data_IF_232570503635
#
_entry.id   IF_232570503635
#
_cell.length_a   1.000
_cell.length_b   1.000
_cell.length_c   1.000
_cell.angle_alpha   90.00
_cell.angle_beta   90.00
_cell.angle_gamma   90.00
#
_symmetry.space_group_name_H-M   'P 1'
#
loop_
_entity.id
_entity.type
_entity.pdbx_description
1 polymer ?
#
# COMPACT_ATOMS: atom_id res chain seq x y z
N UNK A 1 25.10 1.26 -13.25
CA UNK A 1 24.33 2.16 -14.24
C UNK A 1 25.15 3.30 -15.52
N UNK A 2 25.22 3.20 -16.82
CA UNK A 2 26.20 3.47 -17.64
C UNK A 2 25.39 4.71 -17.59
N UNK A 3 26.56 6.15 -17.48
CA UNK A 3 26.32 6.95 -17.38
C UNK A 3 26.57 7.63 -19.56
N UNK A 4 24.94 7.62 -19.55
CA UNK A 4 25.32 8.53 -20.98
C UNK A 4 26.07 9.31 -21.28
N UNK A 5 27.59 9.17 -22.06
CA UNK A 5 28.40 10.09 -22.32
C UNK A 5 28.57 10.32 -23.87
N UNK A 6 28.68 11.69 -24.43
CA UNK A 6 28.88 12.39 -25.62
C UNK A 6 29.52 13.66 -25.63
N UNK A 7 30.36 13.92 -26.39
CA UNK A 7 31.47 14.81 -26.57
C UNK A 7 30.92 16.15 -26.46
N UNK A 8 29.68 16.36 -25.98
CA UNK A 8 28.48 17.37 -25.78
C UNK A 8 28.48 17.91 -24.46
N UNK A 9 29.08 16.57 -23.53
CA UNK A 9 29.21 16.97 -22.12
C UNK A 9 29.11 17.95 -21.65
N UNK A 10 30.54 18.27 -21.84
CA UNK A 10 30.98 20.04 -21.72
C UNK A 10 30.63 21.48 -21.94
N UNK A 11 29.51 20.67 -23.24
CA UNK A 11 28.43 22.08 -23.77
C UNK A 11 26.98 22.12 -23.23
N UNK A 12 26.64 20.93 -22.60
CA UNK A 12 25.67 20.83 -21.41
C UNK A 12 25.23 22.01 -20.62
N UNK A 13 24.26 22.81 -20.27
CA UNK A 13 23.82 23.80 -19.44
C UNK A 13 24.42 25.41 -19.46
N UNK A 14 25.27 25.12 -20.88
CA UNK A 14 25.68 26.53 -21.46
C UNK A 14 25.00 27.24 -22.38
N UNK A 15 25.55 28.62 -22.68
CA UNK A 15 25.04 29.11 -24.18
C UNK A 15 25.25 28.81 -25.35
N UNK A 16 26.36 27.82 -25.44
CA UNK A 16 26.25 27.03 -26.28
C UNK A 16 25.42 27.13 -27.76
N UNK A 17 25.88 27.15 -28.68
CA UNK A 17 24.74 26.89 -30.01
C UNK A 17 25.15 25.74 -30.77
N UNK A 18 25.15 25.10 -30.78
CA UNK A 18 25.27 23.93 -32.06
C UNK A 18 25.33 24.09 -33.33
N UNK A 19 26.20 23.55 -34.50
CA UNK A 19 26.34 23.96 -35.68
C UNK A 19 24.98 23.15 -36.19
N UNK A 20 24.49 23.39 -37.24
CA UNK A 20 23.73 22.18 -37.78
C UNK A 20 24.01 20.71 -38.06
N UNK A 21 25.31 20.82 -38.40
CA UNK A 21 25.64 19.06 -38.74
C UNK A 21 25.62 18.56 -37.18
N UNK A 22 26.18 19.56 -35.86
CA UNK A 22 25.96 19.03 -34.50
C UNK A 22 24.71 18.72 -34.30
N UNK A 23 23.96 19.57 -34.30
CA UNK A 23 22.52 19.08 -34.13
C UNK A 23 21.97 17.57 -34.86
N UNK A 24 22.05 17.46 -35.90
CA UNK A 24 22.04 15.83 -36.36
C UNK A 24 22.64 15.68 -35.89
N UNK A 25 23.62 15.11 -35.55
CA UNK A 25 24.65 14.36 -34.41
C UNK A 25 23.78 14.23 -32.79
N UNK A 26 23.51 15.39 -32.55
CA UNK A 26 22.93 15.22 -31.21
C UNK A 26 21.47 14.01 -31.21
N UNK A 27 20.91 14.20 -32.34
CA UNK A 27 19.15 14.32 -32.89
C UNK A 27 19.67 12.46 -32.93
N UNK A 28 21.19 12.00 -33.92
CA UNK A 28 20.95 10.29 -33.67
C UNK A 28 21.29 10.03 -32.29
N UNK A 29 22.16 10.75 -31.71
CA UNK A 29 22.42 10.10 -30.25
C UNK A 29 21.58 10.09 -28.96
N UNK A 30 20.21 10.89 -29.26
CA UNK A 30 19.39 10.71 -28.47
C UNK A 30 18.20 9.77 -28.98
N UNK A 31 17.89 9.11 -30.11
CA UNK A 31 17.09 8.42 -30.87
C UNK A 31 17.14 6.70 -29.49
N UNK A 32 18.23 6.40 -29.53
CA UNK A 32 18.02 5.15 -28.92
C UNK A 32 18.31 4.97 -27.50
N UNK A 33 18.02 6.06 -26.74
CA UNK A 33 18.11 6.09 -25.48
C UNK A 33 16.52 6.74 -25.38
N UNK A 34 15.95 7.60 -26.13
CA UNK A 34 14.40 7.94 -26.34
C UNK A 34 13.90 6.75 -26.58
N UNK A 35 13.97 5.74 -27.68
CA UNK A 35 13.67 4.98 -27.73
C UNK A 35 13.41 4.04 -26.56
N UNK A 36 14.38 3.88 -25.65
CA UNK A 36 14.40 2.61 -24.48
C UNK A 36 13.66 2.99 -23.67
N UNK A 37 13.55 4.58 -22.98
CA UNK A 37 12.71 5.18 -22.07
C UNK A 37 11.52 4.69 -22.33
N UNK A 38 11.02 5.24 -23.67
CA UNK A 38 9.50 4.73 -24.17
C UNK A 38 9.45 3.30 -23.95
N UNK A 39 10.74 2.05 -24.46
CA UNK A 39 9.72 0.86 -23.86
C UNK A 39 9.81 0.43 -22.26
N UNK A 40 10.61 1.22 -21.19
CA UNK A 40 11.20 0.93 -20.41
C UNK A 40 9.58 1.49 -19.78
N UNK A 41 8.82 2.66 -20.00
CA UNK A 41 7.66 3.34 -20.19
C UNK A 41 6.60 2.35 -19.83
N UNK A 42 6.96 1.61 -21.28
CA UNK A 42 5.56 0.56 -21.62
C UNK A 42 5.89 -0.63 -20.68
N UNK A 43 6.78 -1.01 -20.16
CA UNK A 43 6.71 -2.24 -19.40
C UNK A 43 6.29 -1.60 -17.70
N UNK A 44 6.63 -0.76 -17.32
CA UNK A 44 6.34 0.04 -15.81
C UNK A 44 4.95 -0.03 -16.28
N UNK A 45 4.08 0.97 -17.14
CA UNK A 45 2.71 0.77 -16.88
C UNK A 45 1.72 -0.55 -17.29
N UNK A 46 2.48 -1.72 -17.91
CA UNK A 46 1.94 -3.15 -18.03
C UNK A 46 1.82 -3.95 -16.54
N UNK A 47 3.23 -3.26 -15.54
CA UNK A 47 3.21 -3.74 -14.07
C UNK A 47 2.65 -3.68 -13.21
N UNK A 48 2.65 -2.06 -13.40
CA UNK A 48 1.48 -2.00 -12.54
C UNK A 48 -0.08 -1.53 -13.08
N UNK A 49 -0.61 -2.26 -14.05
CA UNK A 49 -2.17 -2.43 -14.37
C UNK A 49 -1.74 -4.05 -13.68
N UNK A 50 -1.05 -4.84 -14.10
CA UNK A 50 -1.12 -6.46 -13.94
C UNK A 50 -1.09 -6.22 -12.07
N UNK A 51 -0.24 -5.00 -10.98
CA UNK A 51 -0.25 -5.39 -9.88
C UNK A 51 -1.45 -4.81 -9.71
N UNK A 52 -2.03 -3.73 -10.09
CA UNK A 52 -3.45 -3.68 -9.66
C UNK A 52 -4.45 -4.52 -9.57
N UNK A 53 -4.31 -4.88 -10.37
CA UNK A 53 -5.30 -6.29 -10.76
C UNK A 53 -5.04 -7.60 -9.71
N UNK A 54 -4.00 -7.39 -9.45
CA UNK A 54 -3.65 -8.81 -8.62
C UNK A 54 -3.74 -8.30 -6.78
N UNK A 55 -3.85 -7.01 -6.88
CA UNK A 55 -4.34 -6.14 -5.51
C UNK A 55 -5.85 -6.37 -5.04
N UNK A 56 -6.72 -6.13 -6.31
CA UNK A 56 -8.09 -6.28 -6.41
C UNK A 56 -8.60 -7.97 -6.10
N UNK A 57 -7.99 -8.76 -6.52
CA UNK A 57 -8.57 -10.14 -6.95
C UNK A 57 -7.70 -10.42 -5.01
N UNK A 58 -6.75 -10.23 -4.63
CA UNK A 58 -6.07 -10.17 -3.31
C UNK A 58 -7.34 -10.05 -2.28
N UNK A 59 -7.94 -8.47 -2.58
CA UNK A 59 -8.77 -7.67 -1.47
C UNK A 59 -10.04 -8.42 -1.40
N UNK A 60 -10.23 -9.07 -2.77
CA UNK A 60 -11.48 -9.84 -2.92
C UNK A 60 -11.68 -11.35 -2.46
N UNK A 61 -10.88 -12.03 -2.41
CA UNK A 61 -10.74 -12.99 -1.54
C UNK A 61 -10.33 -12.80 -0.07
N UNK A 62 -9.94 -11.43 0.26
CA UNK A 62 -9.19 -11.29 1.80
C UNK A 62 -10.57 -11.01 2.68
N UNK A 63 -11.61 -10.13 2.16
CA UNK A 63 -12.92 -9.88 2.51
C UNK A 63 -13.71 -10.88 3.07
N UNK A 64 -13.84 -12.02 2.41
CA UNK A 64 -14.76 -13.32 3.05
C UNK A 64 -14.26 -13.87 4.00
N UNK A 65 -12.50 -14.40 3.54
CA UNK A 65 -11.96 -14.94 4.50
C UNK A 65 -11.64 -14.70 5.67
N UNK A 66 -11.93 -13.14 5.87
CA UNK A 66 -11.35 -12.45 7.12
C UNK A 66 -13.13 -12.55 7.82
N UNK A 67 -14.30 -12.66 7.33
CA UNK A 67 -15.70 -12.33 7.56
C UNK A 67 -15.49 -13.79 8.25
N UNK A 68 -14.81 -15.24 7.52
CA UNK A 68 -15.09 -16.26 8.37
C UNK A 68 -14.25 -16.55 9.50
N UNK A 69 -13.10 -16.02 9.13
CA UNK A 69 -12.37 -16.32 10.83
C UNK A 69 -12.83 -15.81 11.89
N UNK A 70 -13.54 -14.61 11.56
CA UNK A 70 -14.03 -13.45 12.55
C UNK A 70 -15.69 -14.58 13.12
N UNK A 71 -16.12 -15.61 12.49
CA UNK A 71 -17.09 -16.30 13.06
C UNK A 71 -16.20 -17.35 13.99
N UNK A 72 -15.34 -17.81 13.46
CA UNK A 72 -14.61 -19.06 14.55
C UNK A 72 -13.78 -18.66 15.46
N UNK A 73 -14.11 -17.48 15.56
CA UNK A 73 -12.87 -16.62 16.63
C UNK A 73 -13.22 -17.13 18.25
N UNK A 74 -11.77 -17.38 18.94
CA UNK A 74 -12.51 -18.18 20.20
C UNK A 74 -13.70 -17.50 21.18
N UNK A 75 -13.85 -15.79 20.60
CA UNK A 75 -14.31 -14.82 21.05
C UNK A 75 -16.09 -15.20 20.78
N UNK A 76 -16.16 -15.67 19.82
CA UNK A 76 -17.86 -15.93 19.58
C UNK A 76 -17.90 -17.60 19.57
N UNK A 77 -17.58 -17.93 20.02
CA UNK A 77 -17.22 -19.54 21.22
C UNK A 77 -17.38 -19.46 22.46
N UNK A 78 -17.36 -18.64 23.01
CA UNK A 78 -17.04 -18.22 24.62
C UNK A 78 -19.03 -18.30 24.82
N UNK A 79 -19.85 -19.26 25.60
CA UNK A 79 -20.66 -18.95 25.84
C UNK A 79 -21.55 -17.72 26.49
N UNK A 80 -22.86 -17.40 26.55
CA UNK A 80 -23.07 -16.14 26.36
C UNK A 80 -22.75 -15.53 27.81
N UNK A 81 -23.02 -16.44 29.35
CA UNK A 81 -23.03 -16.26 29.97
C UNK A 81 -21.80 -16.05 30.62
N UNK A 82 -21.25 -16.84 30.17
CA UNK A 82 -19.47 -17.20 30.17
C UNK A 82 -18.72 -15.58 29.97
N UNK A 83 -19.28 -14.97 28.59
CA UNK A 83 -18.70 -13.73 27.94
C UNK A 83 -19.33 -12.40 29.08
N UNK A 84 -21.18 -12.50 29.36
CA UNK A 84 -20.77 -11.68 30.51
C UNK A 84 -20.34 -11.23 31.55
N UNK A 85 -19.78 -13.12 32.43
CA UNK A 85 -19.47 -12.52 33.63
C UNK A 85 -17.82 -12.13 33.35
N UNK A 86 -17.31 -12.29 31.89
CA UNK A 86 -15.50 -11.83 32.19
C UNK A 86 -16.09 -10.32 31.59
N UNK A 87 -17.11 -9.53 31.02
CA UNK A 87 -17.24 -8.47 30.87
C UNK A 87 -17.53 -7.84 32.23
N UNK A 88 -18.43 -8.11 33.20
CA UNK A 88 -18.72 -7.67 34.50
C UNK A 88 -17.38 -7.81 35.56
N UNK A 89 -17.07 -9.04 35.33
CA UNK A 89 -15.74 -8.77 36.22
C UNK A 89 -14.81 -7.98 35.79
N UNK A 90 -14.41 -7.24 34.30
CA UNK A 90 -13.72 -5.76 34.30
C UNK A 90 -14.88 -4.85 34.35
N UNK A 91 -15.37 -4.69 35.04
CA UNK A 91 -15.72 -3.29 35.48
C UNK A 91 -15.14 -2.97 36.72
N UNK A 92 -14.77 -1.50 36.62
CA UNK A 92 -14.13 -0.89 37.97
C UNK A 92 -15.21 -1.10 39.06
N UNK A 93 -14.07 -1.67 40.49
CA UNK A 93 -15.27 -1.62 41.71
C UNK A 93 -14.80 -0.39 42.46
N UNK A 94 -14.30 0.61 42.17
CA UNK A 94 -13.46 1.87 43.09
C UNK A 94 -14.22 3.33 42.09
N UNK A 95 -14.34 3.32 40.89
CA UNK A 95 -14.81 4.46 40.10
C UNK A 95 -16.21 3.89 39.42
N UNK A 96 -16.96 4.63 38.31
CA UNK A 96 -17.64 4.44 37.12
C UNK A 96 -17.02 3.75 36.03
N UNK A 97 -17.48 3.04 34.85
CA UNK A 97 -16.78 2.82 33.81
C UNK A 97 -16.49 4.17 32.87
N UNK A 98 -15.02 4.18 32.32
CA UNK A 98 -15.19 5.30 31.39
C UNK A 98 -15.90 4.99 30.22
N UNK A 99 -15.94 5.74 29.43
CA UNK A 99 -16.11 5.29 27.66
C UNK A 99 -14.81 5.55 27.53
N UNK A 100 -13.72 4.72 27.49
CA UNK A 100 -12.59 4.45 27.16
C UNK A 100 -12.00 3.76 26.16
N UNK A 101 -11.83 3.60 25.05
CA UNK A 101 -11.67 2.31 24.00
C UNK A 101 -10.23 1.74 24.43
N UNK A 102 -9.29 2.44 25.38
CA UNK A 102 -7.85 1.21 25.90
C UNK A 102 -8.20 1.14 27.41
N UNK A 103 -9.59 1.05 27.87
CA UNK A 103 -10.07 0.59 29.64
C UNK A 103 -11.02 -0.87 29.37
N UNK A 104 -10.92 -1.52 30.18
CA UNK A 104 -11.92 -2.39 30.04
C UNK A 104 -13.23 -1.91 30.96
N UNK A 105 -14.58 -2.35 30.43
CA UNK A 105 -14.63 -3.84 29.60
C UNK A 105 -14.14 -2.95 28.23
N UNK A 106 -14.54 -2.17 27.26
CA UNK A 106 -14.14 -1.53 25.95
C UNK A 106 -13.32 -1.99 25.06
N UNK A 107 -12.02 -1.85 25.72
CA UNK A 107 -11.25 -2.44 25.20
C UNK A 107 -11.19 -3.88 25.00
N UNK A 108 -12.21 -5.59 25.71
CA UNK A 108 -12.35 -6.41 25.55
C UNK A 108 -13.52 -6.21 24.15
N UNK A 109 -14.18 -5.38 24.52
CA UNK A 109 -15.19 -5.44 23.22
C UNK A 109 -14.35 -5.17 21.70
N UNK A 110 -13.19 -4.35 21.79
CA UNK A 110 -12.86 -4.15 20.56
C UNK A 110 -12.44 -5.22 19.89
N UNK A 111 -11.67 -6.47 21.15
CA UNK A 111 -11.03 -7.64 20.41
C UNK A 111 -12.50 -8.71 20.14
N UNK A 112 -13.36 -8.42 21.15
CA UNK A 112 -14.32 -9.68 20.53
C UNK A 112 -15.53 -8.95 19.03
N UNK A 113 -15.40 -7.85 18.90
CA UNK A 113 -16.11 -7.43 17.71
C UNK A 113 -14.70 -7.53 16.30
N UNK A 114 -14.66 -9.13 15.91
CA UNK A 114 -14.02 -9.49 14.69
C UNK A 114 -14.44 -7.78 13.51
N UNK A 115 -13.16 -7.93 13.11
CA UNK A 115 -13.16 -6.11 12.42
C UNK A 115 -14.17 -6.20 11.58
N UNK A 116 -15.10 -5.44 11.54
CA UNK A 116 -16.08 -5.23 10.96
C UNK A 116 -16.39 -3.67 11.12
N UNK A 117 -15.56 -3.16 10.72
CA UNK A 117 -15.87 -1.76 9.64
C UNK A 117 -16.62 -1.66 8.42
N UNK A 118 -17.44 -1.40 8.74
CA UNK A 118 -18.33 -1.04 7.17
C UNK A 118 -18.68 0.41 6.80
#
# INVERSE_FOLDING_TARGET
>A
MSVFHSRFTNRLNTNYVPSPSEILEIRALLEGPTEEIARIDAQIEEMELALTQLRDKRALLQRPIDAHRALISPMRLIPQDVLLEIFFSCLPSEHNALIDPTEAPLLLGRISAGIGEA
#
